data_IF_124892815220
#
_entry.id   IF_124892815220
#
_cell.length_a   1.000
_cell.length_b   1.000
_cell.length_c   1.000
_cell.angle_alpha   90.00
_cell.angle_beta   90.00
_cell.angle_gamma   90.00
#
_symmetry.space_group_name_H-M   'P 1'
#
loop_
_entity.id
_entity.type
_entity.pdbx_description
1 polymer ?
#
# COMPACT_ATOMS: atom_id res chain seq x y z
N UNK A 1 -23.58 18.92 9.20
CA UNK A 1 -22.34 18.27 8.68
C UNK A 1 -22.33 17.43 8.69
N UNK A 2 -22.69 16.87 7.67
CA UNK A 2 -22.66 15.01 7.03
C UNK A 2 -21.55 14.67 6.89
N UNK A 3 -20.49 15.00 7.25
CA UNK A 3 -19.32 14.10 7.17
C UNK A 3 -19.84 12.44 6.32
N UNK A 4 -20.23 12.10 5.24
CA UNK A 4 -19.91 11.08 4.68
C UNK A 4 -19.27 10.35 4.96
N UNK A 5 -18.68 9.83 5.51
CA UNK A 5 -17.61 8.32 6.17
C UNK A 5 -17.94 8.15 4.02
N UNK A 6 -17.06 8.64 3.28
CA UNK A 6 -16.27 7.41 2.46
C UNK A 6 -16.09 6.00 2.75
N UNK A 7 -16.52 4.90 3.01
CA UNK A 7 -16.17 3.52 3.07
C UNK A 7 -15.26 3.91 1.83
N UNK A 8 -13.86 3.65 2.05
CA UNK A 8 -12.50 3.48 0.86
C UNK A 8 -12.41 2.10 1.21
N UNK A 9 -13.30 1.39 -0.34
CA UNK A 9 -12.70 -0.26 -0.20
C UNK A 9 -11.71 -0.23 -0.82
N UNK A 10 -10.96 -1.20 0.20
CA UNK A 10 -8.91 -1.50 0.25
C UNK A 10 -8.99 -2.81 -0.26
N UNK A 11 -8.56 -3.66 -1.14
CA UNK A 11 -8.41 -4.75 -1.24
C UNK A 11 -6.89 -4.66 -1.70
N UNK A 12 -6.04 -6.15 -0.89
CA UNK A 12 -5.04 -6.24 -0.95
C UNK A 12 -5.09 -7.77 -1.68
N UNK A 13 -4.10 -7.77 -2.67
CA UNK A 13 -3.53 -9.22 -3.61
C UNK A 13 -2.78 -9.91 -3.66
N UNK A 14 -1.97 -10.73 -3.24
CA UNK A 14 -1.38 -11.26 -3.14
C UNK A 14 -0.71 -11.81 -4.47
N UNK A 15 0.67 -11.53 -4.82
CA UNK A 15 1.27 -11.51 -5.89
C UNK A 15 2.56 -12.36 -5.73
N UNK A 16 2.96 -12.60 -7.00
CA UNK A 16 4.67 -13.09 -7.41
C UNK A 16 5.38 -12.14 -8.28
N UNK A 17 7.04 -11.68 -7.51
CA UNK A 17 7.26 -10.91 -8.33
C UNK A 17 9.05 -11.24 -8.15
N UNK A 18 9.80 -11.81 -9.26
CA UNK A 18 11.17 -12.10 -9.36
C UNK A 18 10.96 -13.20 -8.15
N UNK A 19 10.33 -14.21 -7.96
CA UNK A 19 10.75 -15.30 -6.74
C UNK A 19 9.93 -14.63 -5.07
N UNK A 20 9.58 -13.55 -5.41
CA UNK A 20 9.31 -12.96 -4.12
C UNK A 20 7.76 -12.77 -3.90
N UNK A 21 7.20 -12.95 -2.95
CA UNK A 21 5.74 -13.25 -2.60
C UNK A 21 5.66 -11.23 -2.18
N UNK A 22 4.55 -10.99 -2.98
CA UNK A 22 4.76 -9.65 -2.45
C UNK A 22 3.27 -9.51 -2.67
N UNK A 23 2.65 -8.04 -1.70
CA UNK A 23 1.41 -7.62 -1.63
C UNK A 23 0.92 -6.46 -2.13
N UNK A 24 0.12 -6.23 -3.11
CA UNK A 24 -0.86 -5.49 -3.99
C UNK A 24 -1.76 -4.77 -3.68
N UNK A 25 -2.05 -3.36 -2.93
CA UNK A 25 -3.00 -2.54 -2.46
C UNK A 25 -3.29 -1.71 -3.29
N UNK A 26 -4.68 -2.50 -3.48
CA UNK A 26 -5.52 -1.03 -4.47
C UNK A 26 -6.80 -0.16 -3.52
N UNK A 27 -6.71 0.38 -3.97
CA UNK A 27 -8.40 1.26 -3.55
C UNK A 27 -9.17 1.33 -4.57
N UNK A 28 -10.67 0.31 -4.96
CA UNK A 28 -11.58 0.37 -5.43
C UNK A 28 -10.26 -0.57 -6.97
N UNK A 29 -10.31 0.17 -7.87
CA UNK A 29 -9.65 -0.41 -9.67
C UNK A 29 -7.88 -0.29 -9.53
N UNK A 30 -7.39 0.88 -8.71
CA UNK A 30 -6.61 1.50 -9.01
C UNK A 30 -5.74 1.02 -7.93
N UNK A 31 -4.37 0.35 -8.10
CA UNK A 31 -3.47 0.08 -7.69
C UNK A 31 -2.44 0.93 -6.96
N UNK A 32 -2.69 1.43 -5.24
CA UNK A 32 -1.97 2.67 -4.96
C UNK A 32 -0.37 2.13 -4.48
N UNK A 33 -0.39 0.81 -4.52
CA UNK A 33 1.29 0.35 -3.51
C UNK A 33 1.33 -0.78 -3.79
N UNK A 34 2.29 -1.19 -2.93
CA UNK A 34 3.17 -2.31 -2.92
C UNK A 34 3.76 -2.62 -1.77
N UNK A 35 3.61 -3.84 -1.14
CA UNK A 35 4.08 -4.40 0.27
C UNK A 35 5.12 -5.14 -0.02
N UNK A 36 6.46 -5.27 -0.29
CA UNK A 36 7.51 -5.73 -1.13
C UNK A 36 8.64 -6.51 0.12
N UNK A 37 9.04 -7.55 0.40
CA UNK A 37 10.44 -8.10 1.10
C UNK A 37 11.19 -7.74 0.92
N UNK A 38 12.23 -6.92 1.76
CA UNK A 38 13.83 -6.43 2.08
C UNK A 38 14.37 -6.76 2.86
N UNK A 39 15.43 -7.89 2.61
CA UNK A 39 16.49 -8.04 3.40
C UNK A 39 15.77 -8.35 4.94
N UNK A 40 14.66 -9.10 5.13
CA UNK A 40 14.07 -9.96 6.47
C UNK A 40 13.56 -8.71 7.10
N UNK A 41 13.16 -7.26 6.59
CA UNK A 41 12.09 -6.82 6.63
C UNK A 41 11.15 -6.72 5.45
N UNK A 42 10.38 -5.99 6.03
CA UNK A 42 9.54 -5.09 4.34
C UNK A 42 9.94 -3.88 4.23
N UNK A 43 9.17 -3.30 2.43
CA UNK A 43 8.79 -2.14 2.26
C UNK A 43 7.81 -2.02 1.50
N UNK A 44 7.02 -0.77 1.83
CA UNK A 44 6.00 -0.16 1.37
C UNK A 44 6.27 0.09 0.15
N UNK A 45 5.94 0.61 -0.87
CA UNK A 45 6.63 1.39 -2.55
C UNK A 45 5.49 1.62 -3.32
N UNK A 46 4.84 2.88 -3.20
CA UNK A 46 4.18 4.04 -3.47
C UNK A 46 4.36 4.02 -5.67
N UNK A 47 3.41 3.60 -6.23
CA UNK A 47 3.11 3.72 -7.64
C UNK A 47 3.15 5.17 -7.90
N UNK A 48 2.54 5.87 -6.70
CA UNK A 48 2.47 7.35 -7.74
C UNK A 48 3.90 8.14 -7.60
N UNK A 49 5.01 8.31 -6.72
CA UNK A 49 5.49 8.72 -6.44
C UNK A 49 7.18 8.07 -6.20
N UNK A 50 6.88 6.94 -6.94
CA UNK A 50 7.98 5.92 -6.23
C UNK A 50 8.78 5.75 -5.25
N UNK A 51 8.31 6.37 -4.30
CA UNK A 51 9.05 6.92 -2.77
C UNK A 51 8.57 5.32 -2.09
N UNK A 52 9.58 4.86 -1.21
CA UNK A 52 9.21 3.80 -0.25
C UNK A 52 9.91 3.80 0.89
N UNK A 53 9.16 3.06 1.60
CA UNK A 53 9.31 3.22 3.03
C UNK A 53 9.56 1.64 3.54
N UNK A 54 10.54 1.62 4.75
CA UNK A 54 11.13 0.03 5.15
C UNK A 54 10.04 0.63 6.62
N UNK A 55 9.23 -0.81 6.52
CA UNK A 55 8.39 -1.04 7.40
C UNK A 55 8.61 -2.45 7.85
N UNK A 56 8.26 -2.57 9.47
CA UNK A 56 8.12 -4.01 9.85
C UNK A 56 7.30 -5.14 9.96
N UNK A 57 6.26 -4.85 9.18
CA UNK A 57 5.54 -5.72 9.11
C UNK A 57 4.76 -5.34 7.74
N UNK A 58 3.88 -6.26 7.05
CA UNK A 58 3.16 -6.03 5.80
C UNK A 58 1.80 -5.36 6.46
N UNK A 59 1.54 -5.72 7.71
CA UNK A 59 0.37 -4.11 7.82
C UNK A 59 0.49 -2.95 7.93
N UNK A 60 1.88 -2.87 8.47
CA UNK A 60 2.59 -1.72 8.87
C UNK A 60 2.63 -0.81 7.28
N UNK A 61 3.23 -2.16 6.53
CA UNK A 61 2.97 -1.68 4.86
C UNK A 61 1.61 -1.08 4.20
N UNK A 62 0.65 -1.95 4.61
CA UNK A 62 -0.17 -1.43 4.04
C UNK A 62 -0.92 -0.26 4.41
N UNK A 63 -1.30 0.16 6.21
CA UNK A 63 -1.20 1.41 6.55
C UNK A 63 -0.28 2.42 6.47
N UNK A 64 1.22 2.35 5.62
CA UNK A 64 1.84 3.25 5.37
C UNK A 64 1.18 3.62 3.99
N UNK A 65 1.03 2.52 3.42
CA UNK A 65 0.52 3.32 1.55
C UNK A 65 -0.36 4.00 2.16
N UNK A 66 -1.67 3.35 2.54
CA UNK A 66 -3.03 4.11 2.97
C UNK A 66 -2.62 5.88 3.27
N UNK A 67 -2.02 5.95 4.58
CA UNK A 67 -1.72 7.42 4.85
C UNK A 67 -1.05 8.29 4.01
N UNK A 68 -0.35 7.46 3.15
CA UNK A 68 0.83 8.47 1.83
C UNK A 68 -0.51 8.66 0.87
N UNK A 69 -0.66 7.90 0.44
CA UNK A 69 -2.47 7.62 -0.35
C UNK A 69 -3.45 8.83 -0.17
N UNK A 70 -3.68 9.26 0.79
CA UNK A 70 -4.72 10.12 2.14
C UNK A 70 -3.50 11.60 1.88
N UNK A 71 -2.67 11.63 2.16
CA UNK A 71 -1.70 12.80 2.45
C UNK A 71 -1.88 13.78 1.08
N UNK A 72 -1.81 12.82 -0.26
CA UNK A 72 -1.27 13.15 -2.02
C UNK A 72 -2.40 13.42 -2.43
N UNK A 73 -3.99 13.31 -2.09
CA UNK A 73 -5.26 13.56 -2.78
C UNK A 73 -5.99 14.70 -2.44
N UNK A 74 -5.05 15.88 -2.12
CA UNK A 74 -4.90 17.46 -1.80
C UNK A 74 -4.42 18.18 -3.33
#
# INVERSE_FOLDING_TARGET
MSKREKAIEVSVQDSERNNQAIQQVFIGKRLIGEVVPDDGRFKAVMLKDETSFRVRSQEEGLETILQQYHLHQH
#
